data_IF_339856263086
#
_entry.id   IF_339856263086
#
_cell.length_a   1.000
_cell.length_b   1.000
_cell.length_c   1.000
_cell.angle_alpha   90.00
_cell.angle_beta   90.00
_cell.angle_gamma   90.00
#
_symmetry.space_group_name_H-M   'P 1'
#
loop_
_entity.id
_entity.type
_entity.pdbx_description
1 polymer ?
#
# COMPACT_ATOMS: atom_id res chain seq x y z
N UNK A 1 -22.90 -9.65 40.23
CA UNK A 1 -22.47 -8.71 39.40
C UNK A 1 -21.08 -9.13 38.79
N UNK A 2 -21.46 -9.63 37.40
CA UNK A 2 -20.22 -10.15 36.50
C UNK A 2 -19.14 -8.93 36.34
N UNK A 3 -18.18 -8.51 36.48
CA UNK A 3 -17.25 -7.63 36.13
C UNK A 3 -17.15 -7.65 34.68
N UNK A 4 -17.60 -6.92 33.92
CA UNK A 4 -17.20 -6.06 32.49
C UNK A 4 -16.05 -6.24 32.08
N UNK A 5 -15.28 -7.41 31.50
CA UNK A 5 -13.89 -7.52 30.93
C UNK A 5 -13.98 -6.00 29.96
N UNK A 6 -13.51 -4.85 30.54
CA UNK A 6 -13.00 -3.89 29.15
C UNK A 6 -12.11 -4.54 28.61
N UNK A 7 -12.52 -4.64 27.44
CA UNK A 7 -11.67 -4.97 26.74
C UNK A 7 -10.33 -3.93 26.39
N UNK A 8 -9.02 -3.60 26.84
CA UNK A 8 -8.15 -2.81 26.71
C UNK A 8 -7.87 -2.40 24.93
N UNK A 9 -7.84 -1.18 24.86
CA UNK A 9 -8.05 -1.20 23.67
C UNK A 9 -6.29 -0.96 23.37
N UNK A 10 -6.27 -1.42 22.39
CA UNK A 10 -5.03 -1.31 21.49
C UNK A 10 -4.71 -1.01 20.10
N UNK A 11 -3.65 -0.23 19.83
CA UNK A 11 -2.58 0.03 18.29
C UNK A 11 -1.84 -0.65 17.92
N UNK A 12 -1.60 -1.34 16.99
CA UNK A 12 -0.24 -2.18 16.73
C UNK A 12 0.06 -1.39 15.37
N UNK A 13 0.92 -1.13 15.42
CA UNK A 13 1.57 -0.36 13.58
C UNK A 13 3.03 -0.84 13.81
N UNK A 14 3.45 -1.91 12.38
CA UNK A 14 4.46 -2.41 12.10
C UNK A 14 4.98 -1.58 11.03
N UNK A 15 6.27 -1.13 10.71
CA UNK A 15 6.70 -0.87 9.31
C UNK A 15 7.27 -1.68 9.01
N UNK A 16 7.48 -2.12 7.39
CA UNK A 16 7.99 -3.55 7.51
C UNK A 16 8.29 -2.98 5.25
N UNK A 17 8.41 -4.52 4.93
CA UNK A 17 8.93 -4.83 3.92
C UNK A 17 9.28 -3.38 2.74
N UNK A 18 10.56 -3.12 3.19
CA UNK A 18 11.07 -2.07 2.07
C UNK A 18 11.00 -2.65 0.61
N UNK A 19 10.50 -1.88 -0.31
CA UNK A 19 10.66 -1.84 -1.45
C UNK A 19 11.22 -1.02 -2.55
N UNK A 20 12.65 -1.14 -3.40
CA UNK A 20 12.59 -0.35 -3.89
C UNK A 20 12.02 0.23 -5.48
N UNK A 21 11.34 1.04 -5.64
CA UNK A 21 10.49 1.14 -7.01
C UNK A 21 11.70 2.32 -7.40
N UNK A 22 11.53 2.28 -9.10
CA UNK A 22 11.49 2.53 -9.74
C UNK A 22 10.36 3.55 -11.02
N UNK A 23 10.29 4.87 -10.64
CA UNK A 23 9.55 5.69 -11.45
C UNK A 23 9.76 5.80 -12.85
N UNK A 24 10.77 6.01 -12.96
CA UNK A 24 11.73 6.13 -14.34
C UNK A 24 13.16 5.73 -14.05
N UNK A 25 13.51 5.89 -15.05
CA UNK A 25 15.26 6.10 -15.51
C UNK A 25 16.05 6.24 -14.59
N UNK A 26 15.96 7.95 -13.93
CA UNK A 26 16.46 8.30 -13.26
C UNK A 26 16.19 8.70 -11.68
N UNK A 27 14.74 8.08 -11.70
CA UNK A 27 13.97 8.20 -10.30
C UNK A 27 13.95 6.97 -9.34
N UNK A 28 14.22 6.64 -8.57
CA UNK A 28 13.72 5.57 -7.70
C UNK A 28 13.97 5.77 -6.07
N UNK A 29 13.34 4.99 -5.66
CA UNK A 29 12.57 5.26 -3.83
C UNK A 29 12.33 4.30 -3.58
N UNK A 30 12.59 3.90 -2.00
CA UNK A 30 11.90 3.12 -1.43
C UNK A 30 10.38 3.67 -0.90
N UNK A 31 9.68 2.61 -0.93
CA UNK A 31 8.50 2.82 0.30
C UNK A 31 8.60 1.47 1.19
N UNK A 32 7.54 2.00 1.98
CA UNK A 32 7.29 0.75 3.42
C UNK A 32 5.96 0.83 3.32
N UNK A 33 5.83 -0.57 4.15
CA UNK A 33 4.32 -1.47 4.25
C UNK A 33 4.13 -0.73 5.81
N UNK A 34 2.56 -0.15 5.75
CA UNK A 34 2.39 0.50 6.73
C UNK A 34 1.31 -0.80 7.38
N UNK A 35 1.52 -1.76 7.79
CA UNK A 35 0.37 -2.24 8.82
C UNK A 35 0.02 -2.05 9.93
N UNK A 36 -1.55 -1.76 10.18
CA UNK A 36 -1.99 -1.28 11.55
C UNK A 36 -2.86 -2.57 11.51
N UNK A 37 -2.82 -2.90 13.25
CA UNK A 37 -4.30 -3.83 13.36
C UNK A 37 -4.22 -3.16 15.27
N UNK A 38 -5.79 -3.30 15.11
CA UNK A 38 -6.22 -2.50 16.37
C UNK A 38 -7.63 -2.52 16.46
N UNK A 39 -8.57 -2.81 18.09
CA UNK A 39 -9.26 -2.83 18.26
C UNK A 39 -10.04 -1.37 18.68
N UNK A 40 -9.28 -0.62 18.70
CA UNK A 40 -9.76 0.83 18.89
C UNK A 40 -10.73 1.14 17.99
N UNK A 41 -12.22 1.86 18.41
CA UNK A 41 -12.79 2.83 17.76
C UNK A 41 -12.81 4.01 16.92
N UNK A 42 -11.59 4.53 16.85
CA UNK A 42 -11.57 6.16 16.19
C UNK A 42 -10.70 5.31 14.84
N UNK A 43 -10.74 3.51 14.73
CA UNK A 43 -10.29 3.75 13.63
C UNK A 43 -11.24 2.80 12.75
N UNK A 44 -11.68 3.25 11.28
CA UNK A 44 -12.72 2.75 10.56
C UNK A 44 -12.60 1.63 9.72
N UNK A 45 -11.25 0.84 10.05
CA UNK A 45 -10.78 -0.12 9.48
C UNK A 45 -10.02 -1.16 11.26
N UNK A 46 -10.40 -1.95 11.02
CA UNK A 46 -9.45 -3.12 12.15
C UNK A 46 -8.07 -3.19 11.70
N UNK A 47 -8.11 -3.38 10.60
CA UNK A 47 -6.66 -4.02 9.81
C UNK A 47 -6.54 -3.34 8.73
N UNK A 48 -5.41 -2.62 8.63
CA UNK A 48 -5.14 -1.90 7.45
C UNK A 48 -3.70 -2.11 6.86
N UNK A 49 -3.40 -2.08 5.32
CA UNK A 49 -2.12 -2.33 5.25
C UNK A 49 -2.13 -1.08 3.79
N UNK A 50 -1.26 -0.47 3.77
CA UNK A 50 -0.98 0.40 3.15
C UNK A 50 0.85 0.73 3.03
N UNK A 51 1.81 1.41 1.87
CA UNK A 51 2.83 1.72 1.03
C UNK A 51 2.58 3.41 1.15
N UNK A 52 4.49 3.61 1.82
CA UNK A 52 4.34 4.83 1.95
C UNK A 52 5.56 5.39 1.49
N UNK A 53 6.33 5.89 0.89
CA UNK A 53 7.47 6.53 1.10
C UNK A 53 8.36 7.99 1.93
N UNK A 54 9.41 8.15 1.99
CA UNK A 54 9.78 8.57 3.14
C UNK A 54 9.23 10.07 3.18
N UNK A 55 9.31 10.44 2.06
CA UNK A 55 9.06 11.97 1.82
C UNK A 55 7.23 12.07 2.09
N UNK A 56 6.49 11.06 2.39
CA UNK A 56 5.11 11.29 2.62
C UNK A 56 5.05 11.30 3.98
N UNK A 57 5.87 10.65 4.83
CA UNK A 57 6.09 10.90 6.08
C UNK A 57 6.18 12.51 6.53
N UNK A 58 7.25 13.00 5.87
CA UNK A 58 7.99 14.23 6.02
C UNK A 58 6.37 15.00 5.43
N UNK A 59 5.94 14.65 4.96
CA UNK A 59 4.87 15.20 4.63
C UNK A 59 3.14 15.75 5.54
N UNK A 60 2.93 14.25 6.13
CA UNK A 60 2.39 14.08 7.35
C UNK A 60 2.56 14.70 8.85
N UNK A 61 4.04 14.57 8.86
CA UNK A 61 4.77 15.07 10.32
C UNK A 61 4.63 16.38 9.78
N UNK A 62 4.41 17.18 8.96
CA UNK A 62 4.59 18.97 8.66
C UNK A 62 2.76 19.58 8.85
N UNK A 63 2.46 18.24 8.43
CA UNK A 63 0.64 18.61 8.64
C UNK A 63 0.32 18.42 9.77
N UNK A 64 0.77 17.42 10.50
CA UNK A 64 0.50 17.22 11.96
C UNK A 64 0.80 18.37 12.97
N UNK A 65 1.73 18.67 12.53
CA UNK A 65 2.66 19.80 13.62
C UNK A 65 1.84 20.99 13.22
N UNK A 66 1.87 21.71 12.24
CA UNK A 66 0.21 22.51 11.72
C UNK A 66 -1.19 22.92 12.09
N UNK A 67 -1.18 21.52 12.52
CA UNK A 67 -2.68 21.33 13.27
C UNK A 67 -2.60 21.36 14.71
N UNK A 68 -1.57 20.71 15.32
CA UNK A 68 -1.50 20.54 16.58
C UNK A 68 -0.14 21.42 16.93
N UNK A 69 -0.48 22.60 16.72
CA UNK A 69 0.95 23.61 17.31
C UNK A 69 1.47 23.19 18.80
N UNK A 70 0.69 23.07 19.84
CA UNK A 70 1.13 22.99 21.05
C UNK A 70 1.89 21.60 21.18
N UNK A 71 1.53 20.46 20.51
CA UNK A 71 2.16 19.25 20.47
C UNK A 71 3.54 19.20 19.98
N UNK A 72 4.50 18.54 20.85
CA UNK A 72 5.54 18.43 20.09
C UNK A 72 5.82 17.14 19.43
N UNK A 73 5.78 17.08 18.31
CA UNK A 73 5.97 15.72 17.69
C UNK A 73 7.21 14.86 17.55
N UNK A 74 6.99 13.56 17.98
CA UNK A 74 8.42 12.52 17.53
C UNK A 74 9.24 13.17 16.17
N UNK A 75 9.99 13.03 16.29
CA UNK A 75 11.01 13.33 15.31
C UNK A 75 10.96 11.69 14.04
N UNK A 76 11.17 12.52 12.76
CA UNK A 76 11.90 11.10 11.97
C UNK A 76 12.82 10.83 12.09
N UNK A 77 13.34 9.82 10.68
CA UNK A 77 14.49 9.84 10.79
C UNK A 77 15.42 10.63 10.18
N UNK A 78 16.63 10.69 9.92
CA UNK A 78 17.08 11.97 9.22
C UNK A 78 17.46 11.77 7.96
N UNK A 79 16.75 13.16 7.40
CA UNK A 79 16.84 13.13 5.55
C UNK A 79 18.24 13.06 5.10
N UNK A 80 18.95 11.27 4.67
CA UNK A 80 20.42 11.59 4.27
C UNK A 80 20.09 11.93 3.06
N UNK A 81 20.98 12.95 2.54
CA UNK A 81 21.38 13.63 1.40
C UNK A 81 21.79 12.38 0.37
N UNK A 82 22.47 11.74 1.09
CA UNK A 82 23.23 10.25 0.43
C UNK A 82 22.62 8.73 0.22
N UNK A 83 21.56 8.69 0.61
CA UNK A 83 20.91 7.93 1.00
C UNK A 83 21.27 6.47 0.08
N UNK A 84 21.64 5.58 0.45
CA UNK A 84 22.55 4.29 -0.34
C UNK A 84 20.63 3.01 -0.41
N UNK A 85 20.40 3.13 -1.51
CA UNK A 85 18.96 2.19 -1.48
C UNK A 85 19.77 0.58 -1.32
N UNK A 86 20.87 0.54 -1.48
CA UNK A 86 21.42 -0.84 -1.82
C UNK A 86 21.99 -1.24 -0.42
N UNK A 87 22.29 -0.47 0.75
CA UNK A 87 22.83 -0.62 2.11
C UNK A 87 21.40 -0.93 2.97
N UNK A 88 21.29 -2.33 2.96
CA UNK A 88 20.46 -3.03 3.77
C UNK A 88 20.10 -2.24 5.36
N UNK A 89 21.63 -1.77 5.93
CA UNK A 89 21.65 -1.12 7.33
C UNK A 89 20.86 0.04 7.31
N UNK A 90 21.16 0.80 6.22
CA UNK A 90 20.36 2.13 6.28
C UNK A 90 19.04 2.20 5.66
N UNK A 91 18.45 1.45 5.02
CA UNK A 91 17.01 0.95 4.50
C UNK A 91 16.65 0.24 6.48
N UNK A 92 17.04 0.04 6.86
CA UNK A 92 16.35 -1.02 7.80
C UNK A 92 16.30 0.25 9.33
N UNK A 93 17.59 0.96 9.18
CA UNK A 93 17.52 2.05 10.17
C UNK A 93 16.52 3.42 10.00
N UNK A 94 16.06 3.59 8.68
CA UNK A 94 15.08 4.33 8.65
C UNK A 94 14.26 3.84 8.67
N UNK A 95 13.79 2.02 8.32
CA UNK A 95 12.54 1.44 8.38
C UNK A 95 12.23 1.51 9.91
N UNK A 96 12.83 1.42 10.61
CA UNK A 96 12.68 1.35 12.19
C UNK A 96 12.31 2.73 12.85
N UNK A 97 13.01 3.86 12.38
CA UNK A 97 12.78 5.36 12.69
C UNK A 97 11.50 5.77 12.47
N UNK A 98 10.69 5.43 11.09
CA UNK A 98 9.13 5.51 10.45
C UNK A 98 8.41 4.53 11.59
N UNK A 99 8.76 3.83 11.85
CA UNK A 99 7.92 2.39 13.25
C UNK A 99 8.00 3.71 14.20
N UNK A 100 8.94 3.99 14.73
CA UNK A 100 9.02 4.69 16.03
C UNK A 100 8.20 5.87 16.17
N UNK A 101 7.97 6.34 15.38
CA UNK A 101 7.65 7.65 14.71
C UNK A 101 6.05 7.47 14.71
N UNK A 102 5.83 6.64 13.95
CA UNK A 102 3.94 6.44 13.74
C UNK A 102 3.72 5.60 15.05
N UNK A 103 4.53 4.54 16.25
CA UNK A 103 4.20 4.32 17.17
C UNK A 103 3.56 5.60 18.35
N UNK A 104 4.96 6.45 18.93
CA UNK A 104 4.56 7.67 19.30
C UNK A 104 3.30 8.42 18.83
N UNK A 105 3.47 8.77 17.80
CA UNK A 105 1.84 9.63 16.88
C UNK A 105 0.22 9.00 17.31
N UNK A 106 0.63 7.81 17.23
CA UNK A 106 -0.93 6.69 17.01
C UNK A 106 -1.30 6.84 18.71
N UNK A 107 -0.43 6.97 19.66
CA UNK A 107 -0.51 6.67 20.73
C UNK A 107 -0.99 8.60 21.72
N UNK A 108 -0.97 9.25 20.59
CA UNK A 108 -1.49 11.14 21.25
C UNK A 108 -2.84 10.95 20.78
N UNK A 109 -3.45 11.18 21.87
CA UNK A 109 -5.07 11.13 21.24
C UNK A 109 -5.59 12.64 20.19
N UNK A 110 -4.74 13.30 20.68
CA UNK A 110 -4.89 14.99 20.23
C UNK A 110 -4.47 14.34 18.38
N UNK A 111 -3.40 13.50 18.14
CA UNK A 111 -3.01 13.21 16.78
C UNK A 111 -3.77 12.50 16.17
N UNK A 112 -4.43 11.18 16.89
CA UNK A 112 -5.44 10.51 16.58
C UNK A 112 -6.86 10.91 16.15
N UNK A 113 -7.18 12.39 16.56
CA UNK A 113 -7.85 13.51 15.99
C UNK A 113 -8.39 13.81 14.57
N UNK A 114 -6.94 13.60 14.20
CA UNK A 114 -6.58 14.09 12.86
C UNK A 114 -6.98 13.31 11.67
N UNK A 115 -7.87 13.83 10.95
CA UNK A 115 -7.95 12.85 9.57
C UNK A 115 -7.56 12.33 8.70
N UNK A 116 -6.15 13.39 8.31
CA UNK A 116 -4.85 13.04 7.83
C UNK A 116 -3.88 12.42 8.05
N UNK A 117 -3.91 11.88 9.23
CA UNK A 117 -3.82 10.05 9.65
C UNK A 117 -3.97 9.55 9.68
N UNK A 118 -5.53 9.20 9.63
CA UNK A 118 -6.48 7.75 9.75
C UNK A 118 -6.39 7.97 7.91
N UNK A 119 -6.57 8.90 6.76
CA UNK A 119 -6.19 8.52 5.76
C UNK A 119 -4.78 8.26 5.24
N UNK A 120 -4.05 8.59 5.95
CA UNK A 120 -2.66 8.04 5.32
C UNK A 120 -2.16 6.63 5.81
N UNK A 121 -2.73 6.50 7.23
CA UNK A 121 -2.48 4.71 7.31
C UNK A 121 -3.16 4.02 6.68
N UNK A 122 -4.88 4.34 6.02
CA UNK A 122 -5.86 3.30 5.94
C UNK A 122 -6.04 3.11 4.66
N UNK A 123 -5.91 4.28 3.92
CA UNK A 123 -5.79 4.10 2.22
C UNK A 123 -4.18 4.65 1.74
N UNK A 124 -4.74 4.16 0.15
CA UNK A 124 -3.53 4.71 -0.66
C UNK A 124 -3.24 5.92 -1.44
N UNK A 125 -4.51 6.66 -1.07
CA UNK A 125 -4.54 8.23 -1.22
C UNK A 125 -3.55 8.62 -1.55
N UNK A 126 -2.83 9.53 -2.36
CA UNK A 126 -1.71 10.50 -2.28
C UNK A 126 -1.76 11.80 -1.19
N UNK A 127 -1.02 12.33 -1.12
CA UNK A 127 -0.79 12.85 0.00
C UNK A 127 -1.91 14.48 -0.49
N UNK A 128 -1.82 14.42 -1.98
CA UNK A 128 -2.43 15.34 -2.53
C UNK A 128 -4.00 15.18 -2.30
N UNK A 129 -4.44 14.01 -2.68
CA UNK A 129 -5.72 13.85 -2.31
C UNK A 129 -6.21 13.24 -1.14
N UNK A 130 -5.44 12.97 0.19
CA UNK A 130 -5.84 13.27 1.37
C UNK A 130 -6.37 14.84 1.27
N UNK A 131 -5.34 16.04 1.49
CA UNK A 131 -5.48 17.44 1.43
C UNK A 131 -7.07 17.75 0.88
N UNK A 132 -6.97 17.60 -0.12
CA UNK A 132 -8.54 17.42 -0.78
C UNK A 132 -9.54 16.96 -0.28
N UNK A 133 -9.79 15.87 -0.05
CA UNK A 133 -10.67 14.95 1.04
C UNK A 133 -10.75 16.10 2.19
N UNK A 134 -9.58 15.65 2.99
CA UNK A 134 -9.97 16.49 4.62
C UNK A 134 -10.30 17.83 4.08
N UNK A 135 -10.26 18.93 2.92
CA UNK A 135 -10.71 19.99 2.75
C UNK A 135 -11.69 20.22 2.29
N UNK A 136 -12.48 18.50 2.30
CA UNK A 136 -14.04 18.88 1.72
C UNK A 136 -14.00 19.01 0.13
N UNK A 137 -12.82 19.24 -0.70
CA UNK A 137 -13.04 19.31 -1.95
C UNK A 137 -13.01 17.82 -3.12
N UNK A 138 -13.58 16.66 -2.30
CA UNK A 138 -13.59 15.68 -3.43
C UNK A 138 -15.05 15.23 -3.16
N UNK A 139 -15.78 14.12 -3.76
CA UNK A 139 -16.82 14.05 -3.96
C UNK A 139 -17.38 12.82 -2.42
N UNK A 140 -16.43 12.34 -1.99
CA UNK A 140 -16.48 11.42 -0.68
C UNK A 140 -15.96 11.90 0.49
N UNK A 141 -16.56 11.49 1.10
CA UNK A 141 -16.15 11.60 2.79
C UNK A 141 -14.83 11.04 3.34
N UNK A 142 -14.26 11.18 4.24
CA UNK A 142 -13.39 10.79 4.95
C UNK A 142 -13.48 9.34 5.36
N UNK A 143 -14.80 8.99 5.43
CA UNK A 143 -14.82 7.70 6.10
C UNK A 143 -15.10 6.67 4.68
N UNK A 144 -15.94 7.11 3.43
CA UNK A 144 -15.95 6.94 2.57
C UNK A 144 -14.53 6.50 1.76
N UNK A 145 -13.97 7.40 1.95
CA UNK A 145 -12.66 7.16 1.30
C UNK A 145 -11.31 6.10 1.95
N UNK A 146 -11.73 6.07 3.35
CA UNK A 146 -11.56 4.51 4.12
C UNK A 146 -11.98 3.17 3.21
N UNK A 147 -13.43 3.32 3.34
CA UNK A 147 -14.08 2.25 2.72
C UNK A 147 -13.37 1.93 1.39
N UNK A 148 -13.38 2.49 0.34
CA UNK A 148 -13.08 2.37 -1.16
C UNK A 148 -11.95 2.52 -1.51
N UNK A 149 -10.82 3.50 -0.60
CA UNK A 149 -9.28 3.51 -1.22
C UNK A 149 -9.07 2.31 0.20
N UNK A 150 -9.24 1.81 0.67
CA UNK A 150 -8.18 0.61 1.70
C UNK A 150 -7.74 -0.21 0.46
N UNK A 151 -6.30 -0.78 0.81
CA UNK A 151 -6.07 -1.36 0.01
C UNK A 151 -6.52 -3.31 0.53
N UNK A 152 -7.18 -2.97 -0.27
CA UNK A 152 -7.81 -5.11 -0.68
C UNK A 152 -6.68 -5.67 -1.44
N UNK A 153 -5.94 -5.48 -1.86
CA UNK A 153 -5.08 -6.33 -2.81
C UNK A 153 -4.34 -7.31 -2.20
N UNK A 154 -4.01 -7.58 -0.79
CA UNK A 154 -2.73 -8.91 -0.42
C UNK A 154 -4.20 -9.22 0.30
N UNK A 155 -4.28 -10.35 -0.46
CA UNK A 155 -5.40 -11.69 0.47
C UNK A 155 -4.23 -12.13 1.77
N UNK A 156 -4.68 -11.76 3.23
CA UNK A 156 -4.16 -12.41 4.23
C UNK A 156 -4.41 -13.77 4.20
N UNK A 157 -3.48 -14.94 4.73
CA UNK A 157 -3.93 -16.07 4.42
C UNK A 157 -4.87 -15.98 5.35
N UNK A 158 -6.29 -16.45 5.47
CA UNK A 158 -7.16 -16.54 5.99
C UNK A 158 -6.97 -18.18 6.57
N UNK A 159 -6.42 -18.55 7.71
CA UNK A 159 -6.92 -19.77 7.80
C UNK A 159 -8.37 -20.25 7.96
N UNK A 160 -7.83 -21.82 7.10
CA UNK A 160 -8.83 -22.81 6.57
C UNK A 160 -9.72 -22.66 7.88
N UNK A 161 -11.15 -21.98 8.84
CA UNK A 161 -11.83 -23.14 9.32
C UNK A 161 -12.69 -24.14 8.21
N UNK A 162 -12.06 -25.46 8.46
CA UNK A 162 -12.83 -26.58 7.59
C UNK A 162 -14.35 -26.32 7.66
N UNK A 163 -14.79 -25.91 6.76
CA UNK A 163 -16.75 -26.37 6.80
C UNK A 163 -16.40 -27.13 5.98
N UNK A 164 -16.89 -28.61 6.90
CA UNK A 164 -17.38 -29.68 6.30
C UNK A 164 -18.68 -29.62 5.18
N UNK A 165 -17.82 -30.03 3.55
CA UNK A 165 -19.05 -30.60 3.00
C UNK A 165 -19.82 -31.66 2.72
N UNK A 166 -21.37 -31.27 3.10
CA UNK A 166 -21.75 -32.71 3.00
C UNK A 166 -22.31 -32.45 1.48
N UNK A 167 -21.69 -33.92 1.04
CA UNK A 167 -22.03 -34.10 0.01
C UNK A 167 -23.50 -34.29 -0.49
N UNK A 168 -23.66 -33.72 -1.86
CA UNK A 168 -25.32 -34.01 -2.67
C UNK A 168 -24.43 -34.86 -4.21
N UNK A 169 -24.80 -36.02 -4.29
CA UNK A 169 -24.80 -36.27 -5.74
C UNK A 169 -25.91 -36.17 -6.66
N UNK A 170 -25.70 -35.91 -7.56
CA UNK A 170 -26.29 -36.35 -8.48
C UNK A 170 -26.19 -36.38 -10.61
N UNK A 171 -26.00 -36.65 -11.55
CA UNK A 171 -26.55 -37.20 -12.52
C UNK A 171 -26.03 -36.57 -13.67
N UNK A 172 -24.83 -36.98 -14.66
CA UNK A 172 -25.52 -37.27 -16.14
C UNK A 172 -25.69 -36.09 -16.60
N UNK A 173 -24.59 -35.54 -17.92
CA UNK A 173 -25.20 -35.90 -18.99
C UNK A 173 -23.74 -35.92 -20.29
N UNK A 174 -23.59 -36.95 -21.33
CA UNK A 174 -22.51 -36.88 -22.28
C UNK A 174 -23.49 -36.32 -23.61
N UNK A 175 -22.10 -35.39 -24.03
CA UNK A 175 -22.42 -35.95 -25.55
C UNK A 175 -21.35 -35.17 -25.96
N UNK A 176 -20.80 -35.94 -26.80
CA UNK A 176 -19.18 -36.15 -27.87
C UNK A 176 -19.24 -35.64 -28.89
N UNK A 177 -18.82 -35.19 -29.95
CA UNK A 177 -17.82 -35.17 -30.81
C UNK A 177 -17.08 -34.18 -31.64
N UNK A 178 -15.77 -34.56 -31.49
CA UNK A 178 -15.28 -35.00 -32.91
C UNK A 178 -14.69 -33.88 -33.96
N UNK A 179 -14.14 -33.49 -34.56
CA UNK A 179 -13.04 -33.71 -35.82
C UNK A 179 -12.42 -33.14 -36.34
N UNK A 180 -10.93 -33.38 -36.34
CA UNK A 180 -10.00 -33.29 -38.17
C UNK A 180 -9.70 -31.74 -38.19
N UNK A 181 -8.23 -31.60 -38.13
CA UNK A 181 -7.41 -31.19 -39.02
C UNK A 181 -7.80 -30.65 -40.61
N UNK A 182 -6.61 -30.19 -40.33
CA UNK A 182 -5.56 -30.51 -41.81
C UNK A 182 -5.04 -28.67 -42.00
N UNK A 183 -3.69 -28.85 -41.95
CA UNK A 183 -2.46 -29.21 -43.04
C UNK A 183 -2.37 -28.00 -43.79
N UNK A 184 -0.75 -28.37 -44.08
CA UNK A 184 -0.31 -27.32 -45.24
C UNK A 184 0.01 -25.51 -45.57
N UNK A 185 0.99 -25.72 -45.23
CA UNK A 185 1.95 -25.51 -46.43
C UNK A 185 2.01 -24.48 -47.31
N UNK A 186 3.08 -23.07 -47.82
CA UNK A 186 4.19 -23.40 -47.93
C UNK A 186 4.78 -21.72 -48.50
N UNK A 187 5.80 -21.82 -48.45
CA UNK A 187 7.55 -20.98 -49.44
C UNK A 187 7.08 -19.76 -50.15
N UNK A 188 7.66 -18.89 -49.74
CA UNK A 188 8.79 -18.17 -50.76
C UNK A 188 9.03 -16.90 -50.86
N UNK A 189 10.17 -16.50 -50.65
CA UNK A 189 11.64 -15.95 -51.52
C UNK A 189 11.31 -15.19 -52.01
N UNK A 190 12.05 -13.65 -52.33
CA UNK A 190 12.75 -13.13 -53.02
C UNK A 190 13.22 -11.54 -52.77
N UNK A 191 14.33 -11.63 -52.17
CA UNK A 191 15.91 -10.82 -52.37
C UNK A 191 15.42 -9.98 -53.70
N UNK A 192 16.14 -8.67 -53.32
CA UNK A 192 16.80 -7.68 -53.68
C UNK A 192 17.18 -6.28 -53.39
N UNK A 193 18.50 -6.33 -52.03
CA UNK A 193 19.47 -5.38 -53.33
C UNK A 193 19.32 -3.81 -54.06
N UNK A 194 20.87 -2.95 -53.05
CA UNK A 194 20.65 -1.77 -53.58
C UNK A 194 21.33 -0.63 -52.61
N UNK A 195 21.82 -0.13 -52.43
CA UNK A 195 23.31 -0.33 -52.57
C UNK A 195 23.67 1.24 -52.50
N UNK A 196 24.27 2.05 -52.07
CA UNK A 196 25.23 2.99 -52.21
C UNK A 196 25.00 4.25 -51.40
N UNK A 197 25.40 4.73 -50.76
CA UNK A 197 26.30 6.08 -50.28
C UNK A 197 27.50 6.71 -51.62
N UNK A 198 27.45 8.11 -50.95
CA UNK A 198 28.34 8.45 -50.14
C UNK A 198 28.34 10.28 -49.90
N UNK A 199 28.62 10.98 -48.90
CA UNK A 199 29.68 12.21 -48.76
C UNK A 199 28.90 13.48 -48.42
N UNK A 200 29.88 13.90 -47.23
CA UNK A 200 29.58 15.31 -46.89
C UNK A 200 30.31 15.95 -47.67
N UNK A 201 30.07 17.81 -47.75
CA UNK A 201 31.06 18.25 -46.05
C UNK A 201 30.06 18.93 -45.26
#
# INVERSE_FOLDING_TARGET
MTPKHEKQEFVTVLVRDPQLQKEDFWHSYIDYEIFIHTNSMCFTRKTSCVRRRFREFVWLRQKLQSNAVLIQLPDLPPKTPFFNSNNSQHVDQRRQGLQEFLQKVLQNPVLLSDSRLHLFVQTQLSPEDIEACVSGNTKYSVAEAIHDFACLKRRFPVEHEERKKENYADSDSESSSSGLEHSSDDSNSHRHKGSTGPEEP
#
